data_IF_490031926928
#
_entry.id   IF_490031926928
#
_cell.length_a   1.000
_cell.length_b   1.000
_cell.length_c   1.000
_cell.angle_alpha   90.00
_cell.angle_beta   90.00
_cell.angle_gamma   90.00
#
_symmetry.space_group_name_H-M   'P 1'
#
loop_
_entity.id
_entity.type
_entity.pdbx_description
1 polymer ?
#
# COMPACT_ATOMS: atom_id res chain seq x y z
N UNK A 1 27.86 -3.97 32.03
CA UNK A 1 26.42 -3.41 31.16
C UNK A 1 26.75 -3.24 29.50
N UNK A 2 26.45 -4.49 28.94
CA UNK A 2 26.92 -3.90 27.38
C UNK A 2 25.51 -2.80 27.14
N UNK A 3 26.05 -2.04 26.81
CA UNK A 3 25.79 -0.79 25.66
C UNK A 3 25.54 -1.68 24.32
N UNK A 4 24.28 -2.66 24.09
CA UNK A 4 24.24 -3.20 22.54
C UNK A 4 23.65 -1.32 22.01
N UNK A 5 24.75 -1.33 21.10
CA UNK A 5 24.58 0.21 19.69
C UNK A 5 23.03 -0.03 19.32
N UNK A 6 22.28 0.53 19.45
CA UNK A 6 20.87 0.09 18.41
C UNK A 6 21.47 0.47 17.12
N UNK A 7 21.06 -0.50 16.01
CA UNK A 7 21.37 -0.07 14.77
C UNK A 7 20.88 1.12 14.27
N UNK A 8 21.91 1.87 13.51
CA UNK A 8 21.21 3.32 12.93
C UNK A 8 20.40 2.94 11.88
N UNK A 9 18.84 3.13 12.09
CA UNK A 9 17.99 2.68 11.06
C UNK A 9 17.17 4.34 10.62
N UNK A 10 16.72 4.57 9.45
CA UNK A 10 15.47 5.61 9.16
C UNK A 10 14.78 5.13 8.54
N UNK A 11 13.63 6.28 8.59
CA UNK A 11 12.14 5.43 7.82
C UNK A 11 12.26 6.16 6.14
N UNK A 12 11.75 5.38 5.30
CA UNK A 12 11.58 5.59 3.56
C UNK A 12 10.28 5.16 3.69
N UNK A 13 10.06 5.86 2.08
CA UNK A 13 8.75 5.65 1.74
C UNK A 13 9.15 5.08 -0.23
N UNK A 14 8.52 3.40 -0.16
CA UNK A 14 8.55 3.07 -1.17
C UNK A 14 7.16 3.24 -1.65
N UNK A 15 7.35 3.50 -2.99
CA UNK A 15 5.98 3.49 -3.76
C UNK A 15 6.17 2.96 -5.08
N UNK A 16 4.90 2.18 -4.76
CA UNK A 16 4.42 1.09 -5.88
C UNK A 16 3.49 1.46 -6.65
N UNK A 17 3.22 1.38 -8.11
CA UNK A 17 1.96 1.59 -9.14
C UNK A 17 1.17 1.27 -9.71
N UNK A 18 0.07 1.04 -10.41
CA UNK A 18 -0.08 0.16 -11.32
C UNK A 18 -1.37 0.76 -12.50
N UNK A 19 -1.64 0.28 -13.23
CA UNK A 19 -2.53 1.06 -13.76
C UNK A 19 -4.06 0.45 -14.02
N UNK A 20 -5.61 0.47 -13.64
CA UNK A 20 -6.30 0.09 -13.57
C UNK A 20 -7.00 0.74 -15.42
N UNK A 21 -6.97 -0.06 -16.49
CA UNK A 21 -7.37 0.33 -17.93
C UNK A 21 -8.77 -0.72 -18.16
N UNK A 22 -9.18 -1.27 -17.17
CA UNK A 22 -10.65 -1.51 -17.70
C UNK A 22 -11.69 -1.35 -15.86
N UNK A 23 -12.90 -1.03 -16.14
CA UNK A 23 -13.99 -1.13 -15.69
C UNK A 23 -14.20 -2.59 -14.95
N UNK A 24 -14.54 -2.65 -14.15
CA UNK A 24 -14.55 -3.87 -13.67
C UNK A 24 -13.79 -4.77 -13.45
N UNK A 25 -12.54 -4.73 -13.25
CA UNK A 25 -11.58 -5.45 -14.00
C UNK A 25 -10.90 -6.18 -12.58
N UNK A 26 -10.25 -7.15 -12.68
CA UNK A 26 -9.09 -7.70 -11.65
C UNK A 26 -7.63 -7.65 -11.67
N UNK A 27 -6.92 -6.97 -11.19
CA UNK A 27 -5.80 -7.10 -11.57
C UNK A 27 -4.70 -7.42 -10.68
N UNK A 28 -3.62 -8.61 -10.75
CA UNK A 28 -2.29 -8.74 -10.13
C UNK A 28 -0.99 -8.09 -10.49
N UNK A 29 -1.04 -7.72 -9.06
CA UNK A 29 0.70 -6.99 -9.13
C UNK A 29 1.25 -7.76 -8.21
N UNK A 30 2.73 -8.55 -8.76
CA UNK A 30 2.91 -10.10 -7.84
C UNK A 30 4.58 -9.34 -7.87
N UNK A 31 5.49 -8.42 -8.94
CA UNK A 31 6.62 -8.64 -9.21
C UNK A 31 7.06 -7.28 -8.57
N UNK A 32 7.38 -7.01 -7.52
CA UNK A 32 7.51 -5.94 -6.42
C UNK A 32 8.30 -6.25 -5.77
N UNK A 33 9.23 -5.62 -5.19
CA UNK A 33 10.18 -6.26 -3.97
C UNK A 33 10.29 -4.84 -2.93
N UNK A 34 10.46 -4.96 -1.96
CA UNK A 34 10.62 -4.06 -0.80
C UNK A 34 12.59 -3.92 -1.01
N UNK A 35 12.97 -2.68 -0.44
CA UNK A 35 14.50 -2.48 -0.56
C UNK A 35 15.12 -3.65 0.42
N UNK A 36 16.38 -4.11 0.05
CA UNK A 36 17.23 -5.17 1.00
C UNK A 36 17.33 -5.16 2.07
N UNK A 37 17.65 -3.49 2.62
CA UNK A 37 17.58 -3.09 3.65
C UNK A 37 16.72 -2.76 4.60
N UNK A 38 15.13 -3.40 3.83
CA UNK A 38 14.04 -3.16 4.90
C UNK A 38 14.06 -3.81 5.94
N UNK A 39 14.07 -4.08 7.60
CA UNK A 39 14.10 -3.76 8.29
C UNK A 39 12.40 -4.13 8.99
N UNK A 40 11.86 -3.08 9.18
CA UNK A 40 10.57 -3.31 9.50
C UNK A 40 9.24 -2.45 8.59
N UNK A 41 8.03 -2.87 8.26
CA UNK A 41 7.13 -2.03 7.73
C UNK A 41 6.20 -1.54 8.66
N UNK A 42 6.40 -0.13 8.37
CA UNK A 42 5.51 0.83 10.00
C UNK A 42 3.98 0.49 9.03
N UNK A 43 3.79 0.93 8.20
CA UNK A 43 2.42 1.29 7.55
C UNK A 43 2.39 1.46 6.04
N UNK A 44 1.65 1.57 5.49
CA UNK A 44 0.80 2.04 4.17
C UNK A 44 -0.41 2.37 3.86
N UNK A 45 -0.23 3.04 2.74
CA UNK A 45 -1.15 3.95 2.35
C UNK A 45 -1.92 3.72 0.58
N UNK A 46 -3.09 3.87 0.60
CA UNK A 46 -3.39 3.93 -1.08
C UNK A 46 -3.75 5.43 -1.54
N UNK A 47 -2.91 5.48 -2.60
CA UNK A 47 -4.18 6.54 -3.40
C UNK A 47 -3.94 6.81 -4.80
N UNK A 48 -4.99 7.41 -5.32
CA UNK A 48 -5.26 7.58 -6.90
C UNK A 48 -4.96 9.05 -7.81
N UNK A 49 -4.98 9.18 -8.81
CA UNK A 49 -5.58 10.49 -9.66
C UNK A 49 -6.65 10.73 -9.80
N UNK A 50 -7.80 9.34 -9.41
CA UNK A 50 -9.10 9.79 -9.34
C UNK A 50 -9.15 9.49 -8.16
N UNK A 51 -9.49 9.85 -7.04
CA UNK A 51 -9.53 9.63 -5.56
C UNK A 51 -10.80 9.22 -5.60
N UNK A 52 -11.87 9.34 -6.06
CA UNK A 52 -13.16 9.17 -5.89
C UNK A 52 -13.15 7.66 -6.40
N UNK A 53 -12.26 7.52 -7.63
CA UNK A 53 -12.65 5.88 -8.35
C UNK A 53 -12.31 5.03 -7.12
N UNK A 54 -10.91 4.90 -6.78
CA UNK A 54 -10.25 4.44 -5.36
C UNK A 54 -11.50 4.21 -4.25
N UNK A 55 -11.77 5.40 -3.68
CA UNK A 55 -12.93 4.97 -3.13
C UNK A 55 -13.69 4.56 -2.86
N UNK A 56 -14.26 4.91 -3.84
CA UNK A 56 -15.87 3.96 -4.33
C UNK A 56 -15.49 2.96 -5.25
N UNK A 57 -14.69 2.55 -6.20
CA UNK A 57 -14.96 1.06 -6.96
C UNK A 57 -13.44 0.52 -6.25
N UNK A 58 -13.16 0.98 -5.39
CA UNK A 58 -11.56 -0.17 -5.52
C UNK A 58 -11.77 -1.00 -4.19
N UNK A 59 -11.33 -2.18 -4.21
CA UNK A 59 -11.02 -3.36 -3.19
C UNK A 59 -10.01 -4.05 -3.29
N UNK A 60 -8.93 -4.59 -2.36
CA UNK A 60 -7.47 -5.02 -2.42
C UNK A 60 -7.43 -6.27 -1.38
N UNK A 61 -6.46 -7.09 -1.98
CA UNK A 61 -5.84 -8.11 -1.26
C UNK A 61 -4.15 -7.41 -1.31
N UNK A 62 -3.44 -7.49 0.20
CA UNK A 62 -2.02 -7.27 -0.10
C UNK A 62 -1.60 -8.34 0.61
N UNK A 63 -0.77 -8.38 0.34
CA UNK A 63 0.12 -9.23 1.03
C UNK A 63 1.98 -8.74 0.57
N UNK A 64 2.83 -8.60 2.07
CA UNK A 64 4.22 -8.40 2.37
C UNK A 64 4.85 -9.53 2.98
N UNK A 65 6.20 -10.48 2.31
CA UNK A 65 7.42 -10.78 2.84
C UNK A 65 6.50 -12.00 2.97
N UNK A 66 5.31 -12.79 1.80
CA UNK A 66 4.39 -13.62 2.21
C UNK A 66 3.08 -13.76 3.08
N UNK A 67 3.30 -12.26 3.99
CA UNK A 67 2.24 -12.83 5.04
C UNK A 67 0.81 -11.66 4.26
N UNK A 68 -0.23 -12.26 4.44
CA UNK A 68 -1.72 -11.68 4.23
C UNK A 68 -1.75 -10.59 5.26
N UNK A 69 -1.87 -8.95 4.78
CA UNK A 69 -1.92 -7.76 5.37
C UNK A 69 -3.34 -7.84 5.63
N UNK A 70 -4.09 -7.46 4.30
CA UNK A 70 -5.12 -7.17 3.84
C UNK A 70 -6.00 -8.55 3.01
N UNK A 71 -6.98 -8.95 3.35
CA UNK A 71 -7.73 -10.37 2.55
C UNK A 71 -8.11 -9.73 1.58
N UNK A 72 -8.98 -10.73 0.39
CA UNK A 72 -9.41 -10.45 -0.50
C UNK A 72 -10.53 -9.67 -0.34
N UNK A 73 -11.21 -8.65 -1.23
CA UNK A 73 -12.42 -7.63 -0.90
C UNK A 73 -11.77 -6.59 -0.34
N UNK A 74 -10.97 -6.32 0.92
CA UNK A 74 -10.27 -5.32 1.59
C UNK A 74 -10.96 -4.03 0.95
N UNK A 75 -12.00 -2.61 1.38
CA UNK A 75 -12.02 -1.75 1.04
C UNK A 75 -10.83 -0.58 0.79
N UNK A 76 -10.60 -0.05 -0.49
CA UNK A 76 -9.50 0.65 -0.68
C UNK A 76 -9.57 1.83 0.03
N UNK A 77 -10.95 2.08 0.49
CA UNK A 77 -11.18 4.08 1.24
C UNK A 77 -10.77 3.60 2.36
N UNK A 78 -10.68 2.55 3.26
CA UNK A 78 -9.96 2.39 4.45
C UNK A 78 -8.25 2.74 4.69
N UNK A 79 -7.77 2.29 3.72
CA UNK A 79 -6.18 2.63 3.22
C UNK A 79 -6.30 3.96 2.88
N UNK A 80 -7.16 5.06 1.99
CA UNK A 80 -7.01 6.38 2.24
C UNK A 80 -6.73 7.28 3.59
N UNK A 81 -6.15 8.38 3.09
CA UNK A 81 -6.27 9.38 4.00
C UNK A 81 -6.56 10.82 3.46
N UNK A 82 -7.40 11.48 4.13
CA UNK A 82 -7.58 12.98 4.05
C UNK A 82 -6.67 13.99 3.76
N UNK A 83 -6.67 14.81 3.13
CA UNK A 83 -6.06 15.80 3.03
C UNK A 83 -5.39 16.65 4.29
N UNK A 84 -6.87 16.82 5.34
CA UNK A 84 -6.76 17.08 6.34
C UNK A 84 -5.67 16.61 7.50
N UNK A 85 -5.39 15.51 7.13
CA UNK A 85 -4.42 14.40 8.13
C UNK A 85 -2.81 14.90 7.47
N UNK A 86 -2.62 15.43 9.00
CA UNK A 86 -1.34 15.51 8.85
C UNK A 86 0.04 14.39 8.17
N UNK A 87 1.03 14.67 7.19
CA UNK A 87 1.61 14.32 5.92
C UNK A 87 2.07 12.76 7.47
N UNK A 88 2.26 12.81 8.76
CA UNK A 88 2.99 11.85 8.78
C UNK A 88 2.16 11.01 9.35
N UNK A 89 0.78 11.06 9.70
CA UNK A 89 -0.32 10.28 10.27
C UNK A 89 -1.20 9.45 9.02
N UNK A 90 -0.66 10.06 7.73
CA UNK A 90 -1.72 9.64 6.50
C UNK A 90 -1.37 8.15 6.38
N UNK A 91 -0.63 7.30 7.29
CA UNK A 91 -0.15 5.79 6.64
C UNK A 91 -1.56 5.38 7.81
N UNK A 92 -2.02 3.95 7.39
CA UNK A 92 -2.67 2.95 8.36
C UNK A 92 -1.51 2.02 8.82
N UNK A 93 -1.43 2.67 10.18
CA UNK A 93 -0.33 1.89 11.00
C UNK A 93 -0.70 0.55 10.87
N UNK A 94 0.70 -0.49 10.99
CA UNK A 94 0.46 -1.84 10.95
C UNK A 94 1.89 -2.37 12.00
N UNK A 95 1.90 -1.39 12.89
CA UNK A 95 2.95 -1.63 13.86
C UNK A 95 4.10 -2.22 13.67
N UNK A 96 5.05 -2.87 13.44
CA UNK A 96 6.19 -3.77 13.39
C UNK A 96 6.33 -4.98 12.83
N UNK A 97 5.80 -5.09 11.33
CA UNK A 97 5.66 -6.48 10.15
C UNK A 97 6.61 -6.30 10.12
N UNK A 98 7.31 -7.88 9.74
CA UNK A 98 8.56 -7.79 9.58
C UNK A 98 8.46 -8.39 7.95
N UNK A 99 9.68 -7.59 7.07
CA UNK A 99 9.33 -7.74 5.68
C UNK A 99 9.60 -9.19 4.82
N UNK A 100 9.40 -10.51 5.44
CA UNK A 100 9.54 -11.67 5.28
C UNK A 100 10.69 -11.77 4.18
N UNK A 101 10.13 -12.46 2.90
CA UNK A 101 11.20 -12.70 1.53
C UNK A 101 11.39 -10.77 0.85
N UNK A 102 10.77 -9.81 1.85
CA UNK A 102 10.76 -8.47 0.82
C UNK A 102 9.47 -8.61 0.02
N UNK A 103 8.97 -9.41 -0.72
CA UNK A 103 7.71 -9.49 -1.61
C UNK A 103 6.44 -8.54 -1.52
N UNK A 104 5.97 -8.47 -2.38
CA UNK A 104 4.84 -7.49 -2.30
C UNK A 104 3.41 -7.90 -3.61
N UNK A 105 2.84 -7.81 -2.51
CA UNK A 105 1.49 -8.56 -3.66
C UNK A 105 0.50 -7.92 -3.75
N UNK A 106 -0.09 -7.48 -4.45
CA UNK A 106 -1.47 -6.44 -4.70
C UNK A 106 -2.52 -7.16 -5.44
N UNK A 107 -3.48 -7.84 -5.30
CA UNK A 107 -4.46 -7.85 -5.93
C UNK A 107 -5.39 -6.97 -6.26
N UNK A 108 -6.05 -6.19 -7.19
CA UNK A 108 -6.90 -4.92 -6.26
C UNK A 108 -8.09 -5.55 -7.96
N UNK A 109 -9.32 -4.92 -7.17
CA UNK A 109 -10.51 -5.09 -7.92
C UNK A 109 -10.85 -3.57 -8.24
N UNK A 110 -10.94 -3.42 -9.42
CA UNK A 110 -12.75 -1.95 -9.60
C UNK A 110 -13.71 -2.61 -9.64
N UNK A 111 -14.51 -2.15 -9.26
CA UNK A 111 -16.04 -2.65 -9.27
C UNK A 111 -17.11 -1.53 -9.57
N UNK A 112 -17.99 -1.34 -10.21
CA UNK A 112 -18.94 -0.49 -11.10
C UNK A 112 -19.77 0.24 -9.50
N UNK A 113 -19.51 1.51 -9.70
CA UNK A 113 -20.41 2.22 -8.70
C UNK A 113 -21.01 3.37 -9.42
N UNK A 114 -22.31 4.20 -9.02
CA UNK A 114 -23.20 4.82 -9.45
C UNK A 114 -22.40 6.48 -9.28
N UNK A 115 -22.07 6.49 -8.00
CA UNK A 115 -21.24 8.23 -7.38
C UNK A 115 -19.89 7.94 -8.68
N UNK A 116 -19.24 7.10 -9.40
CA UNK A 116 -17.58 7.11 -9.57
C UNK A 116 -18.01 6.35 -11.10
N UNK A 117 -18.21 7.37 -11.65
CA UNK A 117 -17.95 6.38 -13.46
C UNK A 117 -16.80 6.51 -13.75
N UNK A 118 -16.47 5.11 -14.79
CA UNK A 118 -15.09 4.84 -14.64
C UNK A 118 -14.77 5.62 -15.79
N UNK A 119 -15.19 6.79 -16.65
CA UNK A 119 -14.36 7.21 -17.84
C UNK A 119 -13.19 7.27 -18.52
N UNK A 120 -12.13 6.98 -17.99
CA UNK A 120 -11.10 6.59 -18.17
C UNK A 120 -10.20 5.32 -17.49
N UNK A 121 -9.09 4.72 -18.03
CA UNK A 121 -8.22 4.25 -16.78
C UNK A 121 -7.87 4.97 -15.96
N UNK A 122 -6.97 4.65 -14.78
CA UNK A 122 -6.56 5.44 -13.68
C UNK A 122 -5.56 4.86 -12.51
N UNK A 123 -4.28 5.51 -12.78
CA UNK A 123 -3.34 5.22 -11.60
C UNK A 123 -3.84 4.55 -10.39
N UNK A 124 -3.37 3.91 -9.61
CA UNK A 124 -3.72 3.39 -8.26
C UNK A 124 -1.77 3.56 -7.56
N UNK A 125 -1.38 3.64 -6.80
CA UNK A 125 -0.16 4.17 -5.96
C UNK A 125 -0.49 3.62 -4.44
N UNK A 126 0.18 2.47 -4.15
CA UNK A 126 0.61 1.69 -2.95
C UNK A 126 1.79 2.69 -2.32
N UNK A 127 2.04 3.23 -1.03
CA UNK A 127 2.77 3.78 -0.15
C UNK A 127 2.89 3.34 1.09
N UNK A 128 4.18 2.42 1.09
CA UNK A 128 4.51 1.64 2.12
C UNK A 128 5.57 2.52 2.75
N UNK A 129 5.27 2.89 4.10
CA UNK A 129 6.56 3.56 5.37
C UNK A 129 6.98 2.42 5.83
N UNK A 130 8.53 2.38 5.62
CA UNK A 130 9.67 1.10 6.06
C UNK A 130 10.51 1.74 6.77
N UNK A 131 11.26 1.19 7.37
CA UNK A 131 12.02 1.15 8.61
C UNK A 131 13.22 0.28 7.54
N UNK A 132 14.34 1.04 7.32
CA UNK A 132 15.37 0.21 7.12
C UNK A 132 16.89 0.87 7.50
N UNK A 133 18.19 -0.40 7.35
CA UNK A 133 18.92 -0.45 7.61
C UNK A 133 19.82 1.23 7.29
N UNK A 134 20.71 1.92 8.07
CA UNK A 134 21.77 2.81 7.42
C UNK A 134 23.38 2.23 6.89
#
# INVERSE_FOLDING_TARGET
MNNEEKPKTKESRVTFSFKVDKANGLFTVDNLELPKHTKLVKGLQLISEYPDRLYYRGSQRIEIGGEELFPDGFDSKILMSSLSVAPRERFFELGDVLPGDLSVKVRYQDKDHSSAAFGQGYKVSLIILIEEGL
#
